data_IF_991749569074
#
_entry.id   IF_991749569074
#
_cell.length_a   1.000
_cell.length_b   1.000
_cell.length_c   1.000
_cell.angle_alpha   90.00
_cell.angle_beta   90.00
_cell.angle_gamma   90.00
#
_symmetry.space_group_name_H-M   'P 1'
#
loop_
_entity.id
_entity.type
_entity.pdbx_description
1 polymer ?
#
# COMPACT_ATOMS: atom_id res chain seq x y z
N UNK A 1 -1.33 30.05 -68.59
CA UNK A 1 -1.77 31.54 -69.17
C UNK A 1 -2.26 31.68 -67.41
N UNK A 2 -1.96 33.02 -66.84
CA UNK A 2 -2.72 33.65 -65.56
C UNK A 2 -2.26 33.46 -64.31
N UNK A 3 -1.72 33.78 -64.05
CA UNK A 3 -0.85 34.03 -62.66
C UNK A 3 -2.22 34.84 -61.71
N UNK A 4 -1.80 34.23 -60.26
CA UNK A 4 -2.41 35.12 -59.21
C UNK A 4 -1.69 35.07 -57.57
N UNK A 5 -0.56 35.65 -57.45
CA UNK A 5 0.21 35.73 -56.27
C UNK A 5 -0.47 35.97 -55.15
N UNK A 6 -0.31 35.77 -54.16
CA UNK A 6 -0.24 36.61 -52.59
C UNK A 6 0.74 35.67 -51.37
N UNK A 7 1.34 36.36 -51.21
CA UNK A 7 2.49 36.73 -50.69
C UNK A 7 2.20 36.52 -48.89
N UNK A 8 1.93 35.57 -47.91
CA UNK A 8 2.37 36.13 -46.72
C UNK A 8 3.29 35.00 -45.87
N UNK A 9 4.21 35.84 -44.83
CA UNK A 9 5.42 35.03 -44.59
C UNK A 9 5.93 34.16 -43.57
N UNK A 10 6.63 34.11 -43.41
CA UNK A 10 7.52 32.84 -42.85
C UNK A 10 7.45 33.49 -41.25
N UNK A 11 7.31 32.20 -40.12
CA UNK A 11 7.76 32.12 -38.69
C UNK A 11 8.05 30.79 -38.80
N UNK A 12 9.27 30.83 -38.67
CA UNK A 12 10.08 29.31 -37.79
C UNK A 12 9.85 29.65 -36.57
N UNK A 13 8.81 29.29 -35.69
CA UNK A 13 9.06 29.36 -34.19
C UNK A 13 10.02 27.90 -34.06
N UNK A 14 10.85 28.14 -32.95
CA UNK A 14 12.38 27.19 -32.58
C UNK A 14 11.80 26.54 -31.41
N UNK A 15 12.11 25.10 -31.71
CA UNK A 15 12.27 23.83 -30.53
C UNK A 15 13.11 24.70 -29.57
N UNK A 16 12.49 24.99 -28.06
CA UNK A 16 13.20 25.06 -27.46
C UNK A 16 13.44 23.98 -26.49
N UNK A 17 13.43 22.93 -25.98
CA UNK A 17 13.75 22.15 -25.31
C UNK A 17 14.21 22.56 -23.84
N UNK A 18 13.14 23.48 -22.94
CA UNK A 18 13.67 23.81 -21.58
C UNK A 18 13.77 22.64 -20.84
N UNK A 19 15.16 22.11 -21.26
CA UNK A 19 15.71 21.38 -19.91
C UNK A 19 16.17 22.08 -19.09
N UNK A 20 15.68 21.66 -17.49
CA UNK A 20 16.20 22.02 -16.57
C UNK A 20 15.88 23.55 -15.75
N UNK A 21 14.43 23.87 -15.64
CA UNK A 21 13.80 24.41 -14.81
C UNK A 21 14.42 23.25 -13.17
N UNK A 22 15.27 24.16 -12.53
CA UNK A 22 15.73 23.69 -11.04
C UNK A 22 14.49 23.65 -10.38
N UNK A 23 14.50 22.58 -9.45
CA UNK A 23 12.99 22.20 -8.50
C UNK A 23 13.21 23.39 -7.53
N UNK A 24 14.12 23.92 -7.31
CA UNK A 24 14.57 24.90 -6.67
C UNK A 24 13.49 26.76 -7.17
N UNK A 25 13.68 26.65 -8.04
CA UNK A 25 12.84 27.75 -8.50
C UNK A 25 11.37 27.19 -8.74
N UNK A 26 10.54 26.37 -9.27
CA UNK A 26 9.84 25.97 -9.47
C UNK A 26 9.02 26.21 -7.75
N UNK A 27 9.68 25.41 -7.02
CA UNK A 27 9.06 25.72 -5.68
C UNK A 27 8.88 26.84 -4.80
N UNK A 28 10.28 27.54 -5.43
CA UNK A 28 10.00 29.24 -4.78
C UNK A 28 8.72 29.63 -5.62
N UNK A 29 8.69 29.98 -6.55
CA UNK A 29 7.29 30.33 -7.42
C UNK A 29 6.19 29.93 -7.64
N UNK A 30 5.82 28.34 -7.16
CA UNK A 30 4.40 27.60 -5.42
C UNK A 30 4.87 28.51 -5.19
N UNK A 31 6.07 28.45 -4.08
CA UNK A 31 5.62 29.00 -2.32
C UNK A 31 5.32 30.54 -2.65
N UNK A 32 5.21 31.49 -3.94
CA UNK A 32 4.89 32.77 -3.90
C UNK A 32 3.41 32.96 -4.06
N UNK A 33 2.88 31.79 -4.51
CA UNK A 33 1.67 31.31 -5.37
C UNK A 33 0.68 30.68 -4.21
N UNK A 34 1.31 30.03 -3.63
CA UNK A 34 1.05 29.96 -2.26
C UNK A 34 0.27 30.83 -1.03
N UNK A 35 1.75 31.89 -0.86
CA UNK A 35 2.01 32.86 -0.07
C UNK A 35 0.56 34.22 -0.35
N UNK A 36 0.67 34.07 -1.34
CA UNK A 36 -0.36 35.16 -2.42
C UNK A 36 -1.92 34.68 -2.03
N UNK A 37 -2.16 33.54 -2.37
CA UNK A 37 -3.09 32.44 -2.15
C UNK A 37 -3.86 32.54 -0.84
N UNK A 38 -3.16 32.28 0.08
CA UNK A 38 -3.25 32.87 1.92
C UNK A 38 -2.95 33.80 2.39
N UNK A 39 -3.02 35.20 1.78
CA UNK A 39 -2.64 36.32 2.25
C UNK A 39 -3.59 37.34 1.50
N UNK A 40 -3.99 36.75 0.33
CA UNK A 40 -5.43 37.29 -0.49
C UNK A 40 -6.52 36.58 0.57
N UNK A 41 -6.80 35.61 0.93
CA UNK A 41 -8.10 34.93 1.37
C UNK A 41 -8.73 35.19 3.17
N UNK A 42 -7.32 34.58 3.49
CA UNK A 42 -7.33 34.42 5.04
C UNK A 42 -6.73 35.52 5.44
N UNK A 43 -7.66 36.47 6.28
CA UNK A 43 -7.29 37.89 6.77
C UNK A 43 -6.94 37.30 8.52
N UNK A 44 -7.27 36.42 8.96
CA UNK A 44 -6.39 35.59 10.49
C UNK A 44 -5.41 36.31 10.67
N UNK A 45 -5.08 36.81 11.64
CA UNK A 45 -3.62 37.04 12.36
C UNK A 45 -3.44 35.11 12.38
N UNK A 46 -1.95 35.18 12.45
CA UNK A 46 -1.29 34.11 12.97
C UNK A 46 -1.44 33.08 14.19
N UNK A 47 -1.53 34.53 14.99
CA UNK A 47 -1.81 34.23 16.43
C UNK A 47 -2.98 33.76 17.06
N UNK A 48 -4.38 33.60 16.13
CA UNK A 48 -5.26 33.39 16.51
C UNK A 48 -5.94 31.77 15.56
N UNK A 49 -7.19 31.62 15.76
CA UNK A 49 -7.38 30.43 14.77
C UNK A 49 -8.42 31.01 13.67
N UNK A 50 -8.49 30.50 12.74
CA UNK A 50 -8.42 31.02 11.38
C UNK A 50 -10.30 30.26 11.28
N UNK A 51 -10.87 31.87 11.02
CA UNK A 51 -12.28 31.86 10.47
C UNK A 51 -12.88 30.90 9.73
N UNK A 52 -14.19 30.06 9.72
CA UNK A 52 -14.67 29.21 9.00
C UNK A 52 -15.29 29.92 7.77
N UNK A 53 -15.30 30.88 7.59
CA UNK A 53 -15.79 31.73 6.44
C UNK A 53 -14.67 31.71 5.47
N UNK A 54 -13.49 32.44 6.26
CA UNK A 54 -11.92 32.24 5.38
C UNK A 54 -11.47 31.19 4.64
N UNK A 55 -11.62 30.02 5.78
CA UNK A 55 -11.27 28.43 5.20
C UNK A 55 -12.53 28.26 4.18
N UNK A 56 -13.72 28.29 3.99
CA UNK A 56 -14.39 28.03 3.06
C UNK A 56 -14.04 28.66 1.96
N UNK A 57 -13.78 29.81 1.91
CA UNK A 57 -13.69 30.81 0.74
C UNK A 57 -12.07 30.22 0.18
N UNK A 58 -11.09 29.39 0.81
CA UNK A 58 -10.05 28.78 0.19
C UNK A 58 -10.11 27.34 -0.15
N UNK A 59 -11.13 26.46 0.78
CA UNK A 59 -11.23 25.04 0.30
C UNK A 59 -12.10 25.25 -1.15
N UNK A 60 -13.22 26.10 -1.01
CA UNK A 60 -13.98 25.93 -2.58
C UNK A 60 -12.80 25.96 -3.78
N UNK A 61 -11.76 26.78 -3.52
CA UNK A 61 -10.84 26.75 -4.57
C UNK A 61 -10.38 25.66 -5.38
N UNK A 62 -10.58 24.70 -4.52
CA UNK A 62 -10.91 23.00 -5.26
C UNK A 62 -11.35 22.78 -5.88
N UNK A 63 -12.81 23.61 -6.79
CA UNK A 63 -13.21 23.40 -7.68
C UNK A 63 -13.07 23.72 -9.02
N UNK A 64 -11.55 24.10 -9.03
CA UNK A 64 -10.80 24.47 -10.07
C UNK A 64 -9.76 23.79 -10.16
N UNK A 65 -9.42 22.85 -9.22
CA UNK A 65 -8.23 21.64 -9.04
C UNK A 65 -8.31 21.06 -10.52
N UNK A 66 -6.99 20.14 -11.11
CA UNK A 66 -7.12 19.35 -11.89
C UNK A 66 -7.06 17.66 -11.13
N UNK A 67 -8.06 16.73 -11.28
CA UNK A 67 -8.33 15.23 -10.75
C UNK A 67 -7.17 15.04 -12.00
N UNK A 68 -6.52 14.49 -11.77
CA UNK A 68 -4.96 13.59 -12.02
C UNK A 68 -6.38 12.03 -12.72
N UNK A 69 -6.19 11.90 -13.84
CA UNK A 69 -6.79 10.59 -14.19
C UNK A 69 -6.05 9.33 -14.12
N UNK A 70 -4.62 9.66 -13.67
CA UNK A 70 -4.01 8.29 -13.53
C UNK A 70 -4.15 7.54 -12.43
N UNK A 71 -4.31 8.24 -11.32
CA UNK A 71 -4.66 7.71 -9.93
C UNK A 71 -6.18 8.40 -9.19
N UNK A 72 -6.71 8.98 -9.51
CA UNK A 72 -8.27 9.74 -9.57
C UNK A 72 -7.76 10.09 -7.89
N UNK A 73 -6.41 11.34 -7.74
CA UNK A 73 -6.51 12.24 -6.80
C UNK A 73 -6.17 13.77 -7.21
N UNK A 74 -6.07 14.81 -6.51
CA UNK A 74 -5.78 16.18 -6.81
C UNK A 74 -4.38 16.30 -6.19
N UNK A 75 -3.48 16.73 -6.66
CA UNK A 75 -2.19 16.42 -6.57
C UNK A 75 -1.65 17.21 -5.10
N UNK A 76 -0.75 16.86 -3.92
CA UNK A 76 -0.77 17.02 -3.26
C UNK A 76 0.11 18.29 -3.27
N UNK A 77 0.91 18.70 -4.61
CA UNK A 77 1.06 20.45 -5.17
C UNK A 77 0.20 21.55 -5.45
N UNK A 78 -1.12 21.04 -5.49
CA UNK A 78 -2.06 21.46 -5.64
C UNK A 78 -2.18 22.99 -4.44
N UNK A 79 -2.17 24.19 -5.29
CA UNK A 79 -1.97 25.46 -3.92
C UNK A 79 -2.81 25.50 -2.73
N UNK A 80 -4.12 25.02 -3.15
CA UNK A 80 -5.34 25.10 -1.84
C UNK A 80 -4.23 23.42 -1.05
N UNK A 81 -4.10 23.01 -1.46
CA UNK A 81 -3.64 21.82 -0.40
C UNK A 81 -2.34 22.07 0.18
N UNK A 82 -1.08 23.06 -0.70
CA UNK A 82 0.07 23.75 0.35
C UNK A 82 -0.40 24.50 1.30
N UNK A 83 -1.84 25.15 1.05
CA UNK A 83 -1.75 26.67 1.38
C UNK A 83 -2.88 26.01 2.83
N UNK A 84 -3.50 24.83 2.77
CA UNK A 84 -3.94 24.09 3.71
C UNK A 84 -3.12 23.67 4.94
N UNK A 85 -1.91 23.14 4.35
CA UNK A 85 -0.40 22.80 5.21
C UNK A 85 0.19 23.58 5.68
N UNK A 86 0.49 24.70 5.03
CA UNK A 86 0.85 25.67 5.48
C UNK A 86 0.60 26.45 6.43
N UNK A 87 -1.30 26.83 6.46
CA UNK A 87 -1.86 27.14 7.64
C UNK A 87 -1.68 26.45 8.63
N UNK A 88 -1.98 25.41 8.53
CA UNK A 88 -2.03 24.18 9.62
C UNK A 88 -0.18 24.54 10.21
N UNK A 89 0.51 24.74 9.90
CA UNK A 89 2.12 24.79 10.55
C UNK A 89 2.26 26.33 11.29
N UNK A 90 1.73 27.14 10.53
CA UNK A 90 1.73 28.65 10.42
C UNK A 90 0.90 29.28 12.09
N UNK A 91 -0.53 28.87 11.92
CA UNK A 91 -1.08 29.55 12.23
C UNK A 91 -1.92 28.86 14.00
N UNK A 92 -2.15 29.68 14.73
CA UNK A 92 -2.33 29.09 16.32
C UNK A 92 -3.47 28.14 16.43
N UNK A 93 -3.38 26.77 16.69
CA UNK A 93 -4.30 25.61 16.91
C UNK A 93 -5.28 25.30 15.30
N UNK A 94 -4.39 25.06 14.75
CA UNK A 94 -5.01 25.28 13.02
C UNK A 94 -4.93 24.46 12.45
N UNK A 95 -5.19 22.97 12.91
CA UNK A 95 -6.09 21.44 12.05
C UNK A 95 -7.13 21.94 11.86
N UNK A 96 -7.63 21.76 10.10
CA UNK A 96 -8.39 22.40 9.65
C UNK A 96 -10.17 21.41 10.63
N UNK A 97 -9.70 20.53 11.07
CA UNK A 97 -10.64 19.64 11.89
C UNK A 97 -11.13 20.72 13.26
N UNK A 98 -10.35 21.68 14.20
CA UNK A 98 -10.64 22.27 14.99
C UNK A 98 -11.45 23.56 14.77
N UNK A 99 -11.50 23.81 13.14
CA UNK A 99 -11.94 25.09 12.91
C UNK A 99 -13.85 24.82 13.30
N UNK A 100 -14.77 25.35 14.06
CA UNK A 100 -15.80 25.49 14.35
C UNK A 100 -16.97 25.14 12.97
N UNK A 101 -17.58 24.37 12.88
CA UNK A 101 -18.57 24.32 11.84
C UNK A 101 -17.96 24.28 10.67
N UNK A 102 -16.62 23.45 10.63
CA UNK A 102 -15.99 23.29 9.53
C UNK A 102 -16.80 21.48 9.04
N UNK A 103 -16.94 21.00 10.14
CA UNK A 103 -17.56 19.63 9.77
C UNK A 103 -18.94 19.78 8.72
N UNK A 104 -19.60 20.72 9.30
CA UNK A 104 -20.63 20.36 8.58
C UNK A 104 -20.58 21.30 7.14
N UNK A 105 -19.76 22.60 6.99
CA UNK A 105 -19.12 22.83 5.79
C UNK A 105 -19.06 21.59 5.20
N UNK A 106 -17.83 20.60 5.33
CA UNK A 106 -17.82 19.60 4.48
C UNK A 106 -19.08 18.35 4.28
N UNK A 107 -19.93 18.26 5.19
CA UNK A 107 -21.47 17.42 5.21
C UNK A 107 -21.86 18.19 4.01
N UNK A 108 -22.03 19.40 3.81
CA UNK A 108 -22.63 20.40 2.73
C UNK A 108 -22.26 20.42 1.07
N UNK A 109 -20.75 19.87 1.08
CA UNK A 109 -19.85 19.74 0.15
C UNK A 109 -20.75 18.12 -0.53
N UNK A 110 -21.12 17.50 -0.03
CA UNK A 110 -21.36 16.17 -0.71
C UNK A 110 -22.54 16.30 -1.63
N UNK A 111 -23.31 16.83 -1.58
CA UNK A 111 -23.99 17.18 -3.01
C UNK A 111 -23.57 17.88 -3.80
N UNK A 112 -22.61 18.68 -3.85
CA UNK A 112 -22.27 19.79 -4.75
C UNK A 112 -21.88 19.16 -5.95
N UNK A 113 -21.84 20.36 -7.08
CA UNK A 113 -21.89 19.89 -8.38
C UNK A 113 -20.41 19.31 -9.06
N UNK A 114 -19.41 19.72 -7.95
CA UNK A 114 -17.86 19.75 -8.51
C UNK A 114 -17.64 18.51 -7.96
N UNK A 115 -17.32 17.63 -8.38
CA UNK A 115 -16.76 16.62 -8.13
C UNK A 115 -15.19 16.52 -7.64
N UNK A 116 -14.52 17.83 -7.69
CA UNK A 116 -13.32 18.08 -7.11
C UNK A 116 -13.94 18.19 -5.43
N UNK A 117 -15.05 19.05 -5.46
CA UNK A 117 -15.12 19.40 -3.93
C UNK A 117 -15.87 17.81 -3.18
N UNK A 118 -16.93 17.60 -3.76
CA UNK A 118 -17.42 16.48 -3.25
C UNK A 118 -16.35 15.37 -2.13
N UNK A 119 -15.35 14.97 -3.65
CA UNK A 119 -14.01 13.92 -3.33
C UNK A 119 -13.29 14.69 -1.79
N UNK A 120 -13.39 16.21 -2.34
CA UNK A 120 -12.09 16.33 -0.98
C UNK A 120 -12.54 16.63 0.10
N UNK A 121 -14.09 17.10 0.35
CA UNK A 121 -14.93 16.93 1.63
C UNK A 121 -15.00 15.25 2.00
N UNK A 122 -15.24 14.34 0.93
CA UNK A 122 -14.91 13.23 1.68
C UNK A 122 -13.32 13.15 2.18
N UNK A 123 -12.40 13.36 1.72
CA UNK A 123 -10.86 13.34 2.45
C UNK A 123 -11.48 14.02 3.73
N UNK A 124 -11.65 14.82 4.01
CA UNK A 124 -11.76 15.87 4.89
C UNK A 124 -12.31 15.24 6.25
N UNK A 125 -13.57 14.55 5.84
CA UNK A 125 -14.61 13.79 6.16
C UNK A 125 -13.68 12.48 7.07
N UNK A 126 -12.65 11.87 6.57
CA UNK A 126 -11.96 10.85 7.08
C UNK A 126 -11.60 11.04 8.74
N UNK A 127 -11.45 12.07 9.41
CA UNK A 127 -11.44 12.86 10.58
C UNK A 127 -12.51 12.35 11.68
N UNK A 128 -13.83 11.94 10.90
CA UNK A 128 -14.91 11.89 11.75
C UNK A 128 -15.20 10.59 11.55
N UNK A 129 -14.31 9.35 10.70
CA UNK A 129 -14.94 8.67 9.76
C UNK A 129 -15.88 7.09 10.49
N UNK A 130 -15.58 7.53 11.64
CA UNK A 130 -16.46 6.53 12.81
C UNK A 130 -17.61 7.32 13.18
N UNK A 131 -17.96 8.00 12.99
CA UNK A 131 -19.21 8.83 13.52
C UNK A 131 -20.44 8.34 13.20
N UNK A 132 -21.60 7.82 13.00
CA UNK A 132 -22.26 7.36 12.66
C UNK A 132 -23.39 7.81 11.51
N UNK A 133 -23.50 9.01 11.72
CA UNK A 133 -23.94 10.33 10.69
C UNK A 133 -23.43 10.50 10.03
N UNK A 134 -22.17 10.82 9.96
CA UNK A 134 -21.30 11.15 9.09
C UNK A 134 -20.63 9.76 7.68
N UNK A 135 -20.82 8.73 8.38
CA UNK A 135 -21.01 7.26 7.91
C UNK A 135 -21.90 7.29 7.13
N UNK A 136 -23.61 7.28 7.52
CA UNK A 136 -24.70 7.28 6.92
C UNK A 136 -24.93 8.54 5.93
N UNK A 137 -24.89 9.79 5.77
CA UNK A 137 -24.18 10.78 4.82
C UNK A 137 -23.11 10.35 4.15
N UNK A 138 -22.57 10.06 3.76
CA UNK A 138 -21.32 9.44 2.97
C UNK A 138 -22.17 8.28 2.13
N UNK A 139 -22.33 7.59 2.86
CA UNK A 139 -23.23 6.25 2.38
C UNK A 139 -24.12 6.86 1.59
N UNK A 140 -25.18 7.46 1.90
CA UNK A 140 -26.19 8.36 1.27
C UNK A 140 -25.27 8.95 0.00
N UNK A 141 -24.67 9.69 -0.15
CA UNK A 141 -23.88 10.12 -1.07
C UNK A 141 -23.21 10.01 -2.33
N UNK A 142 -22.68 8.14 -1.70
CA UNK A 142 -22.28 7.18 -2.83
C UNK A 142 -22.93 6.89 -3.36
N UNK A 143 -24.68 6.47 -3.29
CA UNK A 143 -25.57 5.76 -3.92
C UNK A 143 -25.63 5.65 -5.36
N UNK A 144 -25.34 7.75 -5.58
CA UNK A 144 -25.77 7.76 -6.82
C UNK A 144 -24.49 8.36 -7.38
N UNK A 145 -23.37 8.33 -6.72
CA UNK A 145 -22.12 9.11 -7.35
C UNK A 145 -21.57 7.96 -8.19
N UNK A 146 -21.49 8.64 -9.64
CA UNK A 146 -20.87 8.22 -10.97
C UNK A 146 -19.08 8.44 -11.18
N UNK A 147 -18.76 10.20 -10.60
CA UNK A 147 -17.16 10.01 -10.85
C UNK A 147 -16.49 9.30 -9.70
N UNK A 148 -15.33 8.86 -11.16
CA UNK A 148 -14.36 7.84 -10.39
C UNK A 148 -13.77 8.38 -9.12
N UNK A 149 -13.14 9.97 -9.50
CA UNK A 149 -12.65 10.46 -7.85
C UNK A 149 -13.25 10.53 -6.74
N UNK A 150 -14.97 10.61 -7.13
CA UNK A 150 -15.54 10.61 -5.57
C UNK A 150 -15.70 8.98 -5.54
N UNK A 151 -16.06 8.47 -5.90
CA UNK A 151 -16.13 6.80 -5.52
C UNK A 151 -14.56 6.76 -4.99
N UNK A 152 -13.44 6.86 -5.71
CA UNK A 152 -12.49 6.13 -5.25
C UNK A 152 -11.83 6.74 -4.05
N UNK A 153 -12.35 7.69 -3.58
CA UNK A 153 -12.37 9.36 -2.05
C UNK A 153 -13.16 8.24 -1.36
N UNK A 154 -14.63 8.30 -1.61
CA UNK A 154 -14.97 7.62 -0.62
C UNK A 154 -14.97 6.18 0.04
N UNK A 155 -14.71 5.52 -0.98
CA UNK A 155 -14.59 3.97 -0.85
C UNK A 155 -12.79 4.03 0.32
N UNK A 156 -12.33 4.99 0.02
CA UNK A 156 -10.65 4.97 0.91
C UNK A 156 -10.82 5.68 1.79
N UNK A 157 -11.70 6.55 2.37
CA UNK A 157 -11.98 7.19 3.34
C UNK A 157 -12.71 6.04 4.47
N UNK A 158 -13.65 5.25 3.79
CA UNK A 158 -15.03 5.00 4.80
C UNK A 158 -15.27 3.56 4.24
N UNK A 159 -14.79 3.01 3.19
CA UNK A 159 -14.84 1.29 3.06
C UNK A 159 -14.43 0.44 4.21
N UNK A 160 -13.89 0.65 5.04
CA UNK A 160 -13.69 0.68 6.21
C UNK A 160 -14.93 -0.06 6.89
N UNK A 161 -16.07 0.99 6.76
CA UNK A 161 -17.57 0.25 7.39
C UNK A 161 -18.51 -0.15 6.75
N UNK A 162 -17.78 -1.02 5.38
CA UNK A 162 -17.95 -1.94 4.84
C UNK A 162 -19.32 -2.72 5.44
N UNK A 163 -18.85 -3.45 6.40
CA UNK A 163 -19.77 -4.43 7.50
C UNK A 163 -20.31 -3.62 8.45
N UNK A 164 -20.07 -2.81 8.42
CA UNK A 164 -20.95 -1.82 9.78
C UNK A 164 -21.63 -0.91 9.29
N UNK A 165 -22.02 -0.79 7.86
CA UNK A 165 -23.26 -0.10 7.30
C UNK A 165 -23.90 -0.41 5.83
N UNK A 166 -25.03 -0.64 6.01
CA UNK A 166 -25.46 -1.59 4.86
C UNK A 166 -25.58 -0.92 3.37
N UNK A 167 -25.82 0.35 3.52
CA UNK A 167 -25.59 1.66 2.10
C UNK A 167 -24.39 1.65 1.41
N UNK A 168 -23.70 1.10 2.22
CA UNK A 168 -21.89 0.95 1.74
C UNK A 168 -21.75 0.13 1.74
N UNK A 169 -22.03 -1.04 2.11
CA UNK A 169 -21.72 -2.56 1.87
C UNK A 169 -22.89 -2.88 0.51
N UNK A 170 -23.87 -2.23 0.06
CA UNK A 170 -24.57 -2.23 -1.53
C UNK A 170 -23.90 -1.40 -2.39
N UNK A 171 -23.54 -0.35 -2.07
CA UNK A 171 -22.85 0.56 -2.78
C UNK A 171 -21.45 -0.20 -3.24
N UNK A 172 -20.63 -0.70 -2.13
CA UNK A 172 -19.24 -1.05 -2.62
C UNK A 172 -19.76 -2.89 -3.45
N UNK A 173 -20.70 -3.70 -3.13
CA UNK A 173 -20.95 -4.61 -3.71
C UNK A 173 -21.37 -4.66 -5.40
N UNK A 174 -22.16 -3.27 -5.77
CA UNK A 174 -22.50 -2.62 -6.73
C UNK A 174 -20.84 -2.45 -7.55
N UNK A 175 -20.06 -2.60 -7.32
CA UNK A 175 -18.84 -2.00 -8.22
C UNK A 175 -17.72 -2.68 -7.67
N UNK A 176 -17.77 -4.01 -7.08
CA UNK A 176 -16.82 -4.77 -7.64
C UNK A 176 -16.44 -5.11 -9.09
N UNK A 177 -17.75 -5.27 -9.76
CA UNK A 177 -17.80 -5.91 -10.79
C UNK A 177 -17.21 -4.33 -11.64
N UNK A 178 -16.92 -2.69 -11.44
CA UNK A 178 -16.92 -1.93 -12.22
C UNK A 178 -15.70 -2.51 -13.39
N UNK A 179 -16.08 -1.41 -14.24
CA UNK A 179 -15.18 -1.88 -15.56
C UNK A 179 -13.85 -0.95 -15.82
N UNK A 180 -14.02 0.16 -14.64
CA UNK A 180 -12.98 0.73 -14.33
C UNK A 180 -11.87 -0.12 -13.34
N UNK A 181 -10.72 -0.48 -14.13
CA UNK A 181 -10.11 -1.10 -12.84
C UNK A 181 -9.57 -0.66 -11.73
N UNK A 182 -9.47 0.68 -11.51
CA UNK A 182 -8.95 1.40 -10.42
C UNK A 182 -9.66 1.53 -9.65
N UNK A 183 -11.56 1.72 -10.03
CA UNK A 183 -12.60 1.53 -8.98
C UNK A 183 -12.62 0.05 -8.66
N UNK A 184 -12.62 -0.96 -9.63
CA UNK A 184 -12.94 -2.17 -8.94
C UNK A 184 -11.67 -2.45 -8.26
N UNK A 185 -10.11 -2.30 -8.25
CA UNK A 185 -9.33 -2.75 -7.39
C UNK A 185 -9.35 -1.52 -5.86
N UNK A 186 -10.15 -0.52 -6.08
CA UNK A 186 -10.33 0.49 -4.71
C UNK A 186 -11.18 -0.20 -4.06
N UNK A 187 -12.38 -1.24 -4.46
CA UNK A 187 -13.45 -1.52 -4.12
C UNK A 187 -12.84 -2.60 -3.23
N UNK A 188 -12.57 -3.54 -4.66
CA UNK A 188 -12.09 -4.93 -4.05
C UNK A 188 -11.36 -4.68 -2.36
N UNK A 189 -10.25 -3.91 -2.86
CA UNK A 189 -9.12 -3.76 -1.64
C UNK A 189 -9.66 -3.30 -0.13
N UNK A 190 -10.73 -2.81 -0.56
CA UNK A 190 -11.48 -2.46 0.72
C UNK A 190 -12.05 -3.22 1.52
N UNK A 191 -13.30 -3.78 0.10
CA UNK A 191 -14.14 -4.98 1.17
C UNK A 191 -13.15 -6.28 1.52
N UNK A 192 -11.75 -6.47 0.89
CA UNK A 192 -11.02 -7.38 1.07
C UNK A 192 -9.88 -7.36 1.99
N UNK A 193 -10.14 -6.74 3.68
CA UNK A 193 -9.08 -6.58 4.36
C UNK A 193 -9.13 -6.95 5.78
N UNK A 194 -8.44 -6.80 6.60
CA UNK A 194 -8.34 -7.76 8.01
C UNK A 194 -9.44 -7.17 9.03
N UNK A 195 -10.16 -5.59 8.31
CA UNK A 195 -10.89 -5.45 9.40
C UNK A 195 -12.42 -6.06 9.02
N UNK A 196 -12.61 -7.08 7.68
CA UNK A 196 -13.61 -7.48 7.39
C UNK A 196 -13.35 -8.83 7.17
N UNK A 197 -12.70 -9.80 8.00
CA UNK A 197 -11.93 -11.22 7.63
C UNK A 197 -13.02 -12.18 8.05
N UNK A 198 -13.94 -11.97 9.09
CA UNK A 198 -14.95 -12.54 9.46
C UNK A 198 -16.11 -12.35 9.27
N UNK A 199 -16.25 -11.61 7.69
CA UNK A 199 -17.75 -11.59 6.72
C UNK A 199 -17.28 -12.32 5.75
N UNK A 200 -18.53 -13.02 5.29
CA UNK A 200 -18.63 -14.27 4.31
C UNK A 200 -19.15 -13.40 3.19
N UNK A 201 -19.43 -12.10 3.18
CA UNK A 201 -19.56 -11.08 2.02
C UNK A 201 -18.06 -11.20 1.66
N UNK A 202 -17.48 -10.49 2.46
CA UNK A 202 -15.55 -10.55 1.85
C UNK A 202 -15.22 -11.43 1.32
N UNK A 203 -15.14 -12.73 2.06
CA UNK A 203 -14.44 -13.99 1.49
C UNK A 203 -15.20 -14.46 0.36
N UNK A 204 -16.70 -14.06 -0.33
CA UNK A 204 -16.82 -14.58 -1.46
C UNK A 204 -16.49 -13.60 -2.64
N UNK A 205 -16.24 -12.40 -2.19
CA UNK A 205 -15.69 -11.23 -2.91
C UNK A 205 -14.05 -11.43 -3.64
N UNK A 206 -13.76 -11.84 -2.39
CA UNK A 206 -12.13 -12.64 -2.45
C UNK A 206 -11.90 -13.66 -3.08
N UNK A 207 -13.14 -14.93 -3.15
CA UNK A 207 -12.64 -15.49 -3.93
C UNK A 207 -13.27 -15.72 -5.34
N UNK A 208 -13.88 -14.30 -5.55
CA UNK A 208 -14.26 -14.29 -6.75
C UNK A 208 -13.20 -13.94 -7.87
N UNK A 209 -12.26 -12.84 -6.72
CA UNK A 209 -11.29 -12.16 -8.03
C UNK A 209 -9.30 -12.38 -7.24
N UNK A 210 -9.63 -13.31 -6.78
CA UNK A 210 -8.43 -13.96 -6.27
C UNK A 210 -7.69 -14.06 -7.79
N UNK A 211 -8.22 -14.56 -8.65
CA UNK A 211 -7.78 -14.17 -10.02
C UNK A 211 -7.88 -14.04 -11.09
N UNK A 212 -8.84 -12.43 -10.25
CA UNK A 212 -8.93 -10.86 -11.47
C UNK A 212 -7.56 -11.14 -12.51
N UNK A 213 -8.38 -10.52 -14.02
CA UNK A 213 -7.39 -10.41 -15.01
C UNK A 213 -6.22 -9.59 -14.54
N UNK A 214 -6.34 -8.25 -13.90
CA UNK A 214 -6.07 -7.26 -13.25
C UNK A 214 -5.38 -7.61 -12.21
N UNK A 215 -3.89 -7.30 -12.82
CA UNK A 215 -2.82 -7.78 -11.64
C UNK A 215 -2.45 -7.22 -10.38
N UNK A 216 -3.17 -5.51 -10.25
CA UNK A 216 -3.11 -4.62 -9.50
C UNK A 216 -4.73 -5.70 -8.50
N UNK A 217 -5.46 -6.25 -9.03
CA UNK A 217 -6.67 -7.06 -8.41
C UNK A 217 -5.98 -8.43 -7.63
N UNK A 218 -5.32 -8.37 -8.35
CA UNK A 218 -4.79 -9.97 -7.83
C UNK A 218 -4.06 -9.76 -6.61
N UNK A 219 -3.06 -8.56 -6.81
CA UNK A 219 -1.78 -8.46 -6.05
C UNK A 219 -2.73 -7.76 -4.51
N UNK A 220 -3.87 -7.41 -4.74
CA UNK A 220 -4.66 -6.91 -3.27
C UNK A 220 -5.16 -7.89 -2.60
N UNK A 221 -5.95 -8.51 -3.13
CA UNK A 221 -6.33 -9.63 -2.89
C UNK A 221 -5.82 -10.94 -2.48
N UNK A 222 -4.77 -11.14 -2.79
CA UNK A 222 -3.39 -12.13 -2.61
C UNK A 222 -2.66 -11.38 -1.00
N UNK A 223 -2.38 -10.53 -1.05
CA UNK A 223 -1.94 -9.82 0.42
C UNK A 223 -2.73 -9.72 1.36
N UNK A 224 -4.40 -9.84 0.91
CA UNK A 224 -5.13 -9.80 1.90
C UNK A 224 -6.07 -10.90 2.93
N UNK A 225 -6.20 -12.19 1.87
CA UNK A 225 -6.62 -13.58 2.10
C UNK A 225 -6.13 -14.54 3.34
N UNK A 226 -4.68 -13.79 3.17
CA UNK A 226 -3.75 -14.20 4.71
C UNK A 226 -4.49 -14.06 5.98
N UNK A 227 -4.59 -12.87 6.05
CA UNK A 227 -5.52 -11.89 7.43
C UNK A 227 -7.03 -12.79 7.62
N UNK A 228 -7.78 -13.45 6.35
CA UNK A 228 -8.90 -14.25 6.75
C UNK A 228 -8.48 -15.84 7.53
N UNK A 229 -7.48 -15.76 7.73
CA UNK A 229 -7.30 -16.89 8.06
C UNK A 229 -8.25 -18.60 7.50
N UNK A 230 -8.76 -18.22 6.09
CA UNK A 230 -9.62 -19.09 5.63
C UNK A 230 -8.57 -20.41 4.71
N UNK A 231 -8.78 -21.21 5.32
CA UNK A 231 -7.95 -22.31 4.59
C UNK A 231 -8.42 -22.81 2.79
N UNK A 232 -9.44 -22.41 2.70
CA UNK A 232 -10.06 -22.25 1.27
C UNK A 232 -9.13 -21.49 0.33
N UNK A 233 -8.31 -20.68 0.99
CA UNK A 233 -7.86 -19.86 -0.28
C UNK A 233 -6.33 -20.00 -0.69
N UNK A 234 -6.07 -21.43 0.51
CA UNK A 234 -4.41 -22.07 0.10
C UNK A 234 -4.34 -22.65 -1.27
N UNK A 235 -5.21 -23.56 -2.31
CA UNK A 235 -5.36 -24.24 -3.59
C UNK A 235 -4.62 -22.93 -4.05
N UNK A 236 -5.55 -21.73 -3.96
CA UNK A 236 -5.37 -20.48 -5.05
C UNK A 236 -3.25 -19.95 -4.61
N UNK A 237 -3.33 -19.41 -3.47
CA UNK A 237 -2.12 -19.46 -2.67
C UNK A 237 -0.87 -20.04 -3.35
N UNK A 238 -1.02 -21.59 -3.60
CA UNK A 238 0.00 -22.45 -3.57
C UNK A 238 0.21 -22.44 -5.17
N UNK A 239 -0.91 -22.51 -5.99
CA UNK A 239 -1.23 -22.12 -7.59
C UNK A 239 -0.15 -20.88 -7.53
N UNK A 240 -0.25 -19.89 -7.11
CA UNK A 240 0.58 -18.48 -7.80
C UNK A 240 2.14 -19.02 -6.90
N UNK A 241 2.49 -19.80 -6.47
CA UNK A 241 3.99 -20.06 -5.97
C UNK A 241 4.21 -20.91 -6.63
N UNK A 242 3.62 -21.62 -7.34
CA UNK A 242 3.88 -22.68 -8.72
C UNK A 242 3.87 -22.04 -10.18
N UNK A 243 3.80 -20.91 -10.25
CA UNK A 243 3.25 -20.24 -11.44
C UNK A 243 4.70 -19.21 -11.64
N UNK A 244 5.53 -19.78 -12.43
CA UNK A 244 6.60 -18.70 -12.55
C UNK A 244 6.06 -17.52 -13.37
N UNK A 245 4.90 -17.47 -14.50
CA UNK A 245 4.92 -16.62 -15.06
C UNK A 245 3.80 -15.23 -13.87
N UNK A 246 3.82 -15.83 -12.35
CA UNK A 246 3.34 -14.51 -11.48
C UNK A 246 3.97 -14.55 -10.38
N UNK A 247 5.38 -14.96 -10.92
CA UNK A 247 6.62 -14.60 -9.87
C UNK A 247 6.79 -13.13 -9.01
N UNK A 248 6.17 -12.43 -9.38
CA UNK A 248 5.32 -10.82 -8.88
C UNK A 248 4.73 -10.82 -7.99
N UNK A 249 3.78 -11.43 -8.22
CA UNK A 249 2.83 -11.98 -6.76
C UNK A 249 3.13 -13.03 -6.05
N UNK A 250 4.19 -13.89 -6.15
CA UNK A 250 4.73 -14.54 -5.08
C UNK A 250 5.34 -14.06 -3.51
N UNK A 251 5.25 -12.87 -3.64
CA UNK A 251 5.96 -12.05 -2.28
C UNK A 251 4.22 -12.35 -1.83
N UNK A 252 3.24 -11.49 -2.12
CA UNK A 252 1.69 -11.81 -1.90
C UNK A 252 1.07 -13.14 -1.60
N UNK A 253 1.48 -14.02 -2.54
CA UNK A 253 1.08 -15.37 -1.75
C UNK A 253 1.44 -16.07 -0.92
N UNK A 254 2.88 -15.66 -0.47
CA UNK A 254 3.90 -16.36 0.07
C UNK A 254 3.28 -15.51 1.79
N UNK A 255 3.04 -14.40 1.54
CA UNK A 255 2.72 -13.66 2.82
C UNK A 255 2.06 -14.12 3.63
N UNK A 256 1.11 -14.54 2.84
CA UNK A 256 -0.71 -14.61 3.50
C UNK A 256 -0.21 -16.37 3.73
N UNK A 257 -0.19 -17.20 2.90
CA UNK A 257 0.12 -17.98 3.19
C UNK A 257 1.46 -18.22 5.02
N UNK A 258 2.06 -17.17 5.03
CA UNK A 258 2.97 -17.13 6.58
C UNK A 258 2.15 -16.73 7.14
N UNK A 259 1.04 -15.69 7.21
CA UNK A 259 0.19 -14.80 8.43
C UNK A 259 -0.90 -16.37 8.41
N UNK A 260 -1.03 -17.41 7.71
CA UNK A 260 -2.25 -18.52 8.15
C UNK A 260 -1.59 -19.73 9.18
N UNK A 261 -0.22 -19.30 9.24
CA UNK A 261 0.92 -20.27 10.29
C UNK A 261 1.20 -19.65 11.15
N UNK A 262 2.19 -18.20 11.22
CA UNK A 262 2.80 -17.64 11.62
C UNK A 262 2.59 -16.88 12.41
N UNK A 263 1.09 -16.70 12.93
CA UNK A 263 0.33 -15.47 13.32
C UNK A 263 -0.21 -16.51 14.68
N UNK A 264 0.35 -16.06 15.94
CA UNK A 264 -0.23 -16.52 17.85
C UNK A 264 -1.50 -17.02 17.46
N UNK A 265 -2.69 -16.61 16.99
CA UNK A 265 -3.81 -17.11 17.14
C UNK A 265 -4.32 -18.33 16.02
N UNK A 266 -3.45 -18.13 15.16
CA UNK A 266 -3.59 -19.34 14.34
C UNK A 266 -2.87 -20.12 14.03
N UNK A 267 -2.82 -21.21 13.79
CA UNK A 267 -1.68 -22.30 13.32
C UNK A 267 -2.14 -23.36 11.67
N UNK A 268 -1.96 -23.09 10.52
CA UNK A 268 -2.23 -24.27 9.74
C UNK A 268 -1.01 -24.55 8.93
N UNK A 269 -0.87 -26.29 9.18
CA UNK A 269 0.04 -27.30 8.62
C UNK A 269 0.03 -27.00 7.45
N UNK A 270 -0.69 -26.74 6.53
CA UNK A 270 -0.48 -26.92 5.26
C UNK A 270 0.25 -25.43 4.91
N UNK A 271 -0.43 -24.05 5.00
CA UNK A 271 0.25 -23.09 4.67
C UNK A 271 1.52 -23.52 5.06
N UNK A 272 2.36 -23.50 6.28
CA UNK A 272 3.80 -24.38 6.85
C UNK A 272 4.38 -24.59 5.71
N UNK A 273 3.74 -26.02 5.23
CA UNK A 273 4.51 -27.12 4.38
C UNK A 273 4.21 -26.46 3.17
N UNK A 274 3.82 -25.49 2.17
CA UNK A 274 4.32 -24.97 1.22
C UNK A 274 5.22 -23.43 1.27
N UNK A 275 5.22 -22.89 2.67
CA UNK A 275 6.22 -21.90 2.83
C UNK A 275 7.15 -22.71 2.92
N UNK A 276 7.37 -23.67 3.77
CA UNK A 276 8.77 -24.40 3.85
C UNK A 276 9.32 -24.81 2.41
N UNK A 277 8.89 -25.89 1.52
CA UNK A 277 8.54 -26.13 0.49
C UNK A 277 8.79 -25.35 -0.93
N UNK A 278 8.68 -23.74 -0.68
CA UNK A 278 8.65 -22.95 -1.36
C UNK A 278 10.41 -22.33 -1.01
N UNK A 279 10.54 -22.05 -0.19
CA UNK A 279 11.90 -21.61 0.08
C UNK A 279 13.28 -22.72 0.14
N UNK A 280 12.46 -24.32 0.14
CA UNK A 280 13.80 -25.39 -0.17
C UNK A 280 13.89 -25.55 -1.44
N UNK A 281 12.76 -24.60 -2.69
CA UNK A 281 12.98 -25.13 -4.22
C UNK A 281 15.07 -24.67 -4.50
N UNK A 282 14.57 -25.60 -5.53
CA UNK A 282 16.04 -25.61 -6.63
C UNK A 282 15.86 -25.13 -7.71
N UNK A 283 16.13 -24.83 -8.77
CA UNK A 283 17.44 -23.51 -8.41
C UNK A 283 17.10 -22.30 -7.69
N UNK A 284 17.86 -22.03 -6.84
CA UNK A 284 17.56 -20.89 -6.29
C UNK A 284 18.15 -19.45 -7.34
N UNK A 285 17.36 -19.15 -8.06
CA UNK A 285 17.38 -18.30 -8.93
C UNK A 285 17.54 -16.79 -8.43
N UNK A 286 17.08 -15.48 -9.28
CA UNK A 286 17.36 -14.41 -8.80
C UNK A 286 15.50 -14.11 -8.33
N UNK A 287 14.64 -14.34 -9.03
CA UNK A 287 13.04 -14.73 -8.87
C UNK A 287 12.67 -15.59 -8.25
N UNK A 288 13.02 -16.64 -7.86
CA UNK A 288 12.39 -18.42 -7.42
C UNK A 288 13.47 -18.49 -6.77
N UNK A 289 12.88 -18.87 -5.12
CA UNK A 289 12.05 -18.25 -4.26
C UNK A 289 12.30 -16.77 -4.33
N UNK A 290 10.74 -15.87 -4.16
CA UNK A 290 10.93 -14.44 -3.98
C UNK A 290 11.85 -14.58 -2.33
N UNK A 291 13.07 -13.98 -2.35
CA UNK A 291 14.07 -14.01 -1.54
C UNK A 291 13.76 -12.89 -0.49
N UNK A 292 12.86 -11.87 -0.79
CA UNK A 292 12.58 -10.91 0.32
C UNK A 292 11.51 -11.69 1.61
N UNK A 293 10.62 -12.61 1.08
CA UNK A 293 9.55 -13.60 1.90
C UNK A 293 10.77 -14.02 2.82
N UNK A 294 11.93 -14.69 2.60
CA UNK A 294 13.00 -14.93 3.40
C UNK A 294 13.36 -14.00 4.79
N UNK A 295 14.07 -12.99 4.55
CA UNK A 295 14.36 -11.66 5.23
C UNK A 295 13.59 -11.11 6.82
N UNK A 296 12.19 -11.99 6.04
CA UNK A 296 10.97 -10.93 6.49
C UNK A 296 10.35 -11.93 7.58
N UNK A 297 10.73 -13.31 7.29
CA UNK A 297 10.35 -14.77 7.96
C UNK A 297 11.07 -14.28 9.47
N UNK A 298 10.35 -14.71 10.77
CA UNK A 298 10.67 -14.29 12.17
C UNK A 298 10.87 -13.70 12.87
N UNK A 299 10.79 -12.06 12.43
CA UNK A 299 10.98 -10.95 12.80
C UNK A 299 10.60 -10.73 14.21
N UNK A 300 11.18 -11.37 15.05
CA UNK A 300 11.12 -9.99 16.54
C UNK A 300 10.28 -10.99 17.56
N UNK A 301 10.23 -11.89 18.39
CA UNK A 301 9.21 -12.16 19.33
C UNK A 301 9.15 -11.75 20.85
N UNK A 302 9.17 -10.34 20.56
CA UNK A 302 9.33 -9.55 21.91
C UNK A 302 7.76 -8.82 21.83
N UNK A 303 6.13 -9.19 21.06
CA UNK A 303 5.13 -9.09 20.99
C UNK A 303 4.47 -10.44 21.67
N UNK A 304 5.14 -10.43 22.51
CA UNK A 304 4.18 -11.39 23.73
C UNK A 304 4.70 -12.96 23.64
N UNK A 305 5.79 -13.02 24.86
CA UNK A 305 6.50 -14.41 25.04
C UNK A 305 5.09 -15.29 25.49
N UNK A 306 4.04 -15.06 26.44
CA UNK A 306 2.89 -16.21 26.49
C UNK A 306 2.50 -16.56 25.06
N UNK A 307 2.25 -16.11 24.05
CA UNK A 307 1.72 -16.36 23.09
C UNK A 307 2.33 -17.59 21.79
N UNK A 308 4.14 -16.94 22.22
CA UNK A 308 4.79 -17.76 21.30
C UNK A 308 4.74 -19.67 21.77
N UNK A 309 4.55 -19.27 23.55
CA UNK A 309 4.86 -20.76 23.90
C UNK A 309 3.44 -21.61 23.45
N UNK A 310 2.29 -20.91 24.19
CA UNK A 310 1.20 -21.30 23.61
C UNK A 310 1.17 -21.86 21.67
N UNK A 311 1.72 -21.12 20.91
CA UNK A 311 1.24 -21.45 19.84
C UNK A 311 2.16 -22.40 19.27
N UNK A 312 2.98 -22.36 19.43
CA UNK A 312 4.69 -24.23 19.36
C UNK A 312 3.78 -25.39 19.68
N UNK A 313 2.92 -25.06 21.14
CA UNK A 313 2.27 -25.75 21.55
C UNK A 313 0.94 -26.76 20.42
N UNK A 314 -0.06 -25.31 20.06
CA UNK A 314 -0.63 -25.44 18.65
C UNK A 314 -0.40 -26.17 17.49
N UNK A 315 0.86 -25.64 17.32
CA UNK A 315 1.59 -25.68 15.76
C UNK A 315 3.24 -26.83 15.88
N UNK A 316 2.50 -28.03 16.08
CA UNK A 316 3.52 -29.25 16.75
C UNK A 316 4.73 -29.67 15.52
N UNK A 317 4.18 -29.31 14.15
CA UNK A 317 4.50 -29.22 12.73
C UNK A 317 5.68 -28.63 13.15
N UNK A 318 5.99 -27.50 13.52
CA UNK A 318 6.78 -26.45 13.53
C UNK A 318 8.02 -26.61 14.28
N UNK A 319 8.89 -27.23 13.28
CA UNK A 319 10.49 -27.83 13.87
C UNK A 319 11.08 -26.54 14.15
N UNK A 320 11.87 -25.77 14.63
CA UNK A 320 12.69 -24.78 14.30
C UNK A 320 14.29 -24.68 14.04
N UNK A 321 14.31 -26.60 14.27
CA UNK A 321 15.72 -27.16 13.87
C UNK A 321 15.41 -27.29 12.01
N UNK A 322 14.25 -27.50 11.71
CA UNK A 322 14.48 -27.89 10.26
C UNK A 322 14.17 -26.79 9.57
N UNK A 323 14.01 -25.45 9.61
CA UNK A 323 14.17 -23.86 9.44
C UNK A 323 15.46 -23.51 9.39
N UNK A 324 16.13 -23.57 10.58
CA UNK A 324 17.46 -23.40 10.90
C UNK A 324 18.34 -24.33 9.65
N UNK A 325 18.19 -25.86 9.62
CA UNK A 325 18.34 -26.66 9.12
C UNK A 325 18.74 -25.53 6.87
N UNK A 326 17.45 -25.59 6.87
CA UNK A 326 17.05 -25.05 5.34
C UNK A 326 17.54 -23.64 5.46
N UNK A 327 18.06 -22.42 5.86
CA UNK A 327 18.49 -21.38 6.15
C UNK A 327 20.10 -21.91 5.87
N UNK A 328 21.17 -22.40 6.61
CA UNK A 328 22.20 -23.14 6.67
C UNK A 328 22.61 -23.86 5.33
N UNK A 329 21.51 -24.70 4.50
CA UNK A 329 21.31 -24.81 3.04
C UNK A 329 21.26 -23.67 1.85
N UNK A 330 20.70 -22.92 2.42
CA UNK A 330 20.49 -21.37 1.67
C UNK A 330 21.70 -20.71 1.52
N UNK A 331 22.19 -20.94 2.86
CA UNK A 331 23.51 -19.78 3.01
C UNK A 331 24.52 -20.50 2.29
N UNK A 332 24.67 -22.03 2.40
CA UNK A 332 25.85 -23.04 1.70
C UNK A 332 25.57 -23.72 0.32
N UNK A 333 24.67 -22.76 -0.57
CA UNK A 333 24.38 -23.33 -2.12
C UNK A 333 25.47 -22.24 -2.11
N UNK A 334 25.91 -22.73 -3.61
CA UNK A 334 26.93 -21.96 -4.39
C UNK A 334 26.56 -21.53 -5.72
N UNK A 335 25.04 -21.83 -6.12
CA UNK A 335 24.02 -21.55 -6.93
C UNK A 335 23.33 -21.03 -6.39
N UNK A 336 22.94 -20.35 -4.99
CA UNK A 336 22.07 -19.69 -5.01
C UNK A 336 22.16 -18.44 -5.31
N UNK A 337 21.27 -17.52 -5.37
CA UNK A 337 21.36 -15.94 -5.31
C UNK A 337 22.12 -14.94 -4.48
N UNK A 338 22.84 -14.33 -4.62
CA UNK A 338 23.53 -13.72 -3.56
C UNK A 338 22.80 -13.31 -2.47
N UNK A 339 21.96 -12.59 -3.25
CA UNK A 339 20.82 -12.07 -2.25
C UNK A 339 20.07 -13.24 -0.97
N UNK A 340 19.57 -14.02 -1.35
CA UNK A 340 19.40 -15.32 -0.92
C UNK A 340 20.26 -16.11 0.62
N UNK A 341 21.11 -15.90 -0.07
CA UNK A 341 22.34 -16.37 0.77
C UNK A 341 22.02 -15.11 2.19
N UNK A 342 21.91 -13.62 1.68
CA UNK A 342 22.43 -12.96 2.84
C UNK A 342 21.46 -12.77 3.63
N UNK A 343 20.56 -12.77 2.83
CA UNK A 343 18.55 -12.75 3.80
C UNK A 343 18.81 -14.13 4.70
N UNK A 344 19.00 -15.04 4.17
CA UNK A 344 19.25 -16.42 4.68
C UNK A 344 20.17 -15.94 5.86
N UNK A 345 21.11 -15.30 6.04
CA UNK A 345 22.28 -14.96 7.30
C UNK A 345 21.41 -13.90 8.03
N UNK A 346 20.22 -13.09 7.58
CA UNK A 346 19.77 -12.48 8.63
C UNK A 346 18.61 -13.01 9.43
N UNK A 347 18.25 -13.74 9.01
CA UNK A 347 16.79 -14.93 9.20
C UNK A 347 17.74 -15.99 10.13
N UNK A 348 18.77 -16.20 9.67
CA UNK A 348 19.77 -17.43 11.16
C UNK A 348 20.45 -16.43 12.17
N UNK A 349 20.36 -15.40 11.80
CA UNK A 349 20.80 -14.49 13.21
C UNK A 349 19.49 -14.81 14.25
N UNK A 350 18.17 -14.00 13.91
CA UNK A 350 16.94 -14.13 14.48
C UNK A 350 16.17 -15.61 14.81
N UNK A 351 16.93 -16.73 14.32
CA UNK A 351 16.29 -18.04 15.10
C UNK A 351 16.82 -19.05 15.42
N UNK A 352 17.97 -18.88 14.29
CA UNK A 352 19.23 -20.03 14.80
C UNK A 352 20.72 -19.60 16.22
N UNK A 353 20.70 -20.04 16.75
CA UNK A 353 21.97 -20.08 17.90
C UNK A 353 23.35 -19.42 16.98
N UNK A 354 24.47 -19.02 17.65
CA UNK A 354 25.58 -18.73 17.67
C UNK A 354 26.45 -19.61 16.84
N UNK A 355 26.12 -21.13 17.26
CA UNK A 355 26.76 -22.14 16.69
C UNK A 355 26.39 -22.22 15.48
N UNK A 356 25.16 -22.22 14.95
CA UNK A 356 24.45 -22.36 13.81
C UNK A 356 25.61 -21.46 12.66
N UNK A 357 25.52 -20.14 12.86
CA UNK A 357 26.09 -19.58 12.41
C UNK A 357 27.97 -19.74 12.28
N UNK A 358 28.50 -20.10 13.32
CA UNK A 358 29.80 -20.75 13.14
C UNK A 358 30.02 -22.06 11.95
N UNK A 359 28.79 -22.98 12.00
CA UNK A 359 28.46 -23.65 11.39
C UNK A 359 28.53 -23.82 9.74
N UNK A 360 27.47 -22.53 9.47
CA UNK A 360 27.30 -22.02 8.19
C UNK A 360 28.53 -21.21 8.01
N UNK A 361 28.97 -20.33 8.54
CA UNK A 361 30.36 -19.79 7.87
C UNK A 361 31.86 -21.26 7.81
N UNK A 362 31.76 -21.94 8.64
CA UNK A 362 32.64 -23.04 8.33
C UNK A 362 31.95 -23.80 7.04
N UNK A 363 31.09 -24.04 6.85
CA UNK A 363 30.61 -24.36 5.09
C UNK A 363 30.96 -23.82 4.02
N UNK A 364 30.58 -22.30 4.13
CA UNK A 364 31.19 -21.32 3.00
C UNK A 364 32.28 -21.30 3.41
N UNK A 365 33.05 -21.34 4.00
CA UNK A 365 34.36 -21.31 3.81
C UNK A 365 35.35 -22.39 2.78
N UNK A 366 34.75 -23.72 3.32
CA UNK A 366 34.80 -25.02 2.38
C UNK A 366 34.32 -24.57 1.15
N UNK A 367 33.25 -24.12 0.63
CA UNK A 367 33.12 -23.65 -1.00
C UNK A 367 34.31 -23.05 -1.94
N UNK A 368 34.60 -23.49 -3.36
CA UNK A 368 35.84 -23.08 -4.06
C UNK A 368 35.68 -22.13 -3.91
N UNK A 369 37.08 -21.46 -4.42
CA UNK A 369 37.40 -20.11 -4.52
C UNK A 369 36.69 -19.89 -5.90
N UNK A 370 36.27 -20.00 -7.02
CA UNK A 370 35.38 -20.14 -7.47
C UNK A 370 33.84 -19.58 -7.10
N UNK A 371 33.26 -19.51 -6.41
CA UNK A 371 32.46 -19.37 -6.01
C UNK A 371 32.42 -17.27 -5.39
N UNK A 372 31.54 -16.59 -6.63
CA UNK A 372 31.52 -15.61 -6.33
C UNK A 372 31.36 -14.32 -5.48
N UNK A 373 30.72 -14.96 -4.67
CA UNK A 373 29.98 -14.74 -3.42
C UNK A 373 30.38 -15.14 -2.12
N UNK A 374 31.09 -15.99 -1.94
CA UNK A 374 31.68 -16.39 -0.83
C UNK A 374 31.88 -15.59 -0.07
N UNK A 375 33.05 -14.38 -0.25
CA UNK A 375 33.96 -13.18 0.92
C UNK A 375 32.56 -12.72 1.71
N UNK A 376 31.74 -12.66 0.47
CA UNK A 376 30.49 -11.47 0.82
C UNK A 376 29.61 -12.04 1.82
N UNK A 377 29.15 -13.51 1.59
CA UNK A 377 28.50 -13.92 2.63
C UNK A 377 29.51 -14.34 3.92
N UNK A 378 30.40 -14.78 4.13
CA UNK A 378 31.26 -14.77 5.04
C UNK A 378 31.25 -13.56 5.67
N UNK A 379 31.48 -12.25 5.08
CA UNK A 379 31.49 -10.76 6.27
C UNK A 379 30.43 -10.36 6.58
N UNK A 380 29.24 -11.27 6.02
CA UNK A 380 27.89 -11.10 6.09
C UNK A 380 27.52 -11.91 7.87
N UNK A 381 27.96 -13.00 8.01
CA UNK A 381 27.83 -14.14 8.95
C UNK A 381 28.88 -13.13 9.88
N UNK A 382 30.23 -13.14 9.66
CA UNK A 382 30.89 -12.16 10.32
C UNK A 382 30.56 -10.43 11.20
N UNK A 383 29.51 -9.93 10.23
CA UNK A 383 28.95 -9.57 11.00
C UNK A 383 27.50 -9.73 12.04
N UNK A 384 26.86 -11.04 11.77
CA UNK A 384 25.52 -11.18 12.55
C UNK A 384 26.04 -12.01 13.99
N UNK A 385 27.38 -12.29 13.76
CA UNK A 385 28.26 -12.86 14.41
C UNK A 385 28.31 -11.55 16.62
N UNK A 386 29.07 -10.42 15.38
CA UNK A 386 28.96 -9.42 16.63
C UNK A 386 27.27 -8.91 16.67
#
# INVERSE_FOLDING_TARGET
MKKKTFFLAAAIAMTTMVCGVSQTAQAQDEDKTVDSLISHIIKTPKSQQIKLEEYKKLFLNFANAEINPKDYDISWRNPVNQAIDKIGKDYKTSYHYQIPGVKEFYLSLLTNESPQLRGMAMKKLDYWRTEADVVDKIADALQNETNPFVITRGVYSFGFNFCKNEKMAKFMLAHVDDPDQKIRARVIGAIVSSSNSESEAAKEVAHKYINDPDRNVRDQVLKAVGEFHDESFIDDLEKVLKDPEQEDLHYSAYTSLFEMWYNYAYSCKRAHDICFNYLSQKPRTKKVPEWLTVSMSFDNPANYYSSRKEWKEKSPFFKESEWVNLLIDIITDPQAYSFARTAAVDTLKKLGTKEDLEAAKTKVAALPDTDRDRDDVIKKIDKALK
#
